data_IF_232545877976
#
_entry.id   IF_232545877976
#
_cell.length_a   1.000
_cell.length_b   1.000
_cell.length_c   1.000
_cell.angle_alpha   90.00
_cell.angle_beta   90.00
_cell.angle_gamma   90.00
#
_symmetry.space_group_name_H-M   'P 1'
#
loop_
_entity.id
_entity.type
_entity.pdbx_description
1 polymer ?
#
# COMPACT_ATOMS: atom_id res chain seq x y z
N UNK A 1 -0.76 5.77 11.51
CA UNK A 1 0.50 4.76 12.00
C UNK A 1 -0.18 3.55 12.05
N UNK A 2 0.16 2.67 10.85
CA UNK A 2 -0.37 1.47 10.94
C UNK A 2 -0.37 0.12 11.93
N UNK A 3 -1.33 -0.57 11.80
CA UNK A 3 -1.57 -1.58 13.08
C UNK A 3 0.00 -2.63 13.24
N UNK A 4 0.22 -3.08 12.23
CA UNK A 4 1.31 -3.68 12.10
C UNK A 4 2.79 -2.97 12.35
N UNK A 5 3.01 -1.26 12.50
CA UNK A 5 4.01 -0.75 12.69
C UNK A 5 4.62 -1.03 14.21
N UNK A 6 2.94 -0.98 15.12
CA UNK A 6 2.47 -0.42 16.39
C UNK A 6 3.58 -2.18 16.83
N UNK A 7 3.00 -2.95 16.16
CA UNK A 7 2.87 -4.72 16.54
C UNK A 7 4.26 -4.72 16.18
N UNK A 8 5.01 -4.66 15.37
CA UNK A 8 6.51 -4.65 15.51
C UNK A 8 7.06 -3.92 15.84
N UNK A 9 6.95 -2.62 16.43
CA UNK A 9 7.54 -1.90 17.52
C UNK A 9 7.69 -2.66 18.98
N UNK A 10 6.40 -3.59 19.40
CA UNK A 10 5.95 -4.08 20.63
C UNK A 10 6.89 -5.51 21.08
N UNK A 11 7.04 -6.26 19.80
CA UNK A 11 7.79 -7.46 19.38
C UNK A 11 9.31 -7.39 19.16
N UNK A 12 9.51 -5.98 19.07
CA UNK A 12 11.17 -5.42 19.29
C UNK A 12 11.63 -4.60 20.70
N UNK A 13 10.35 -4.91 21.72
CA UNK A 13 10.78 -4.18 22.97
C UNK A 13 10.62 -2.46 22.83
N UNK A 14 10.26 -2.24 21.70
CA UNK A 14 10.65 -0.40 21.84
C UNK A 14 8.86 0.31 21.63
N UNK A 15 7.81 -0.12 21.75
CA UNK A 15 6.73 0.43 21.95
C UNK A 15 6.39 1.27 23.11
N UNK A 16 6.21 2.32 23.34
CA UNK A 16 5.98 2.73 24.58
C UNK A 16 4.19 3.50 24.53
N UNK A 17 4.54 4.22 25.59
CA UNK A 17 2.89 4.62 26.13
C UNK A 17 2.48 5.72 24.74
N UNK A 18 3.52 6.87 24.09
CA UNK A 18 3.53 7.17 23.26
C UNK A 18 2.88 6.55 21.86
N UNK A 19 3.17 5.63 21.62
CA UNK A 19 3.43 5.03 20.58
C UNK A 19 1.68 4.31 20.32
N UNK A 20 1.33 3.74 21.40
CA UNK A 20 0.28 3.05 21.70
C UNK A 20 -1.24 4.38 21.14
N UNK A 21 -1.03 5.48 22.16
CA UNK A 21 -1.68 6.48 21.84
C UNK A 21 -1.61 7.60 20.68
N UNK A 22 -0.60 7.57 20.29
CA UNK A 22 -0.52 8.14 18.63
C UNK A 22 -0.90 7.33 17.43
N UNK A 23 -1.10 5.94 17.68
CA UNK A 23 -1.57 4.96 16.51
C UNK A 23 -3.17 5.18 16.93
N UNK A 24 -3.86 4.95 18.31
CA UNK A 24 -5.23 5.18 18.61
C UNK A 24 -5.73 6.58 17.68
N UNK A 25 -4.69 7.64 18.44
CA UNK A 25 -5.27 8.72 16.84
C UNK A 25 -5.28 8.75 15.95
N UNK A 26 -4.16 8.26 15.07
CA UNK A 26 -4.31 7.67 13.74
C UNK A 26 -5.43 6.54 13.62
N UNK A 27 -5.90 5.79 14.04
CA UNK A 27 -6.83 4.89 13.95
C UNK A 27 -8.26 5.45 13.97
N UNK A 28 -8.62 6.60 14.78
CA UNK A 28 -9.74 7.63 14.97
C UNK A 28 -10.00 8.19 13.98
N UNK A 29 -8.80 8.88 13.05
CA UNK A 29 -8.77 9.76 12.05
C UNK A 29 -9.13 8.87 10.77
N UNK A 30 -8.33 7.46 10.74
CA UNK A 30 -9.14 6.57 9.83
C UNK A 30 -10.63 6.21 9.84
N UNK A 31 -11.65 6.27 10.95
CA UNK A 31 -12.60 5.67 11.15
C UNK A 31 -13.30 5.31 12.01
N UNK A 32 -11.99 4.46 12.75
CA UNK A 32 -12.48 3.24 13.49
C UNK A 32 -12.68 4.28 14.54
N UNK A 33 -14.57 4.02 14.98
CA UNK A 33 -14.89 4.79 16.65
C UNK A 33 -15.32 3.92 17.59
N UNK A 34 -14.79 2.49 17.77
CA UNK A 34 -14.85 1.64 18.89
C UNK A 34 -14.65 2.17 20.31
N UNK A 35 -15.34 2.47 21.16
CA UNK A 35 -15.32 3.06 22.26
C UNK A 35 -13.85 3.32 23.23
N UNK A 36 -12.98 1.76 22.95
CA UNK A 36 -12.00 1.23 23.28
C UNK A 36 -10.56 2.41 22.73
N UNK A 37 -10.97 2.65 21.62
CA UNK A 37 -9.64 3.27 21.14
C UNK A 37 -9.69 4.99 21.07
N UNK A 38 -11.51 4.95 21.31
CA UNK A 38 -11.37 6.81 21.65
C UNK A 38 -11.31 6.80 23.12
N UNK A 39 -11.03 5.71 23.75
CA UNK A 39 -10.71 6.08 25.43
C UNK A 39 -8.41 5.70 25.48
N UNK A 40 -7.95 4.81 24.49
CA UNK A 40 -6.90 4.99 24.49
C UNK A 40 -6.34 6.35 23.81
N UNK A 41 -7.17 6.70 22.81
CA UNK A 41 -6.47 8.45 22.28
C UNK A 41 -6.87 9.49 22.56
N UNK A 42 -8.00 9.22 24.31
CA UNK A 42 -7.97 9.91 25.13
C UNK A 42 -7.29 10.71 25.93
N UNK A 43 -6.40 9.88 25.92
CA UNK A 43 -5.02 9.39 27.03
C UNK A 43 -4.01 10.79 26.56
N UNK A 44 -3.97 11.69 25.14
CA UNK A 44 -3.32 12.64 24.91
C UNK A 44 -3.76 13.69 25.56
N UNK A 45 -4.81 13.84 26.10
CA UNK A 45 -5.59 15.12 26.63
C UNK A 45 -4.62 15.76 28.32
N UNK A 46 -3.71 14.59 28.51
CA UNK A 46 -3.79 14.41 29.91
C UNK A 46 -1.93 15.26 29.91
N UNK A 47 -1.53 15.86 30.36
CA UNK A 47 -0.18 16.87 30.67
C UNK A 47 1.31 15.79 31.07
N UNK A 48 0.44 13.97 31.76
CA UNK A 48 1.30 13.21 31.56
C UNK A 48 1.14 12.10 31.27
N UNK A 49 0.85 11.35 30.47
CA UNK A 49 0.79 9.87 30.03
C UNK A 49 1.28 9.06 31.22
N UNK A 50 0.62 8.10 32.05
CA UNK A 50 1.04 6.87 32.73
C UNK A 50 0.99 5.84 31.60
N UNK A 51 2.28 4.91 31.99
CA UNK A 51 2.82 4.00 30.99
C UNK A 51 1.76 2.84 31.41
N UNK A 52 1.38 2.24 32.32
CA UNK A 52 0.49 1.43 33.09
C UNK A 52 -0.85 1.18 32.37
N UNK A 53 -1.20 3.05 32.61
CA UNK A 53 -2.80 3.40 32.12
C UNK A 53 -2.78 3.39 30.93
N UNK A 54 -2.27 3.41 29.64
CA UNK A 54 -1.83 3.47 28.69
C UNK A 54 -2.02 1.42 28.18
N UNK A 55 -0.94 0.92 28.77
CA UNK A 55 -1.33 -0.51 28.24
C UNK A 55 -2.24 -1.03 28.31
N UNK A 56 -3.28 -0.77 30.18
CA UNK A 56 -4.22 -1.73 30.00
C UNK A 56 -5.34 -1.10 28.91
N UNK A 57 -5.46 0.32 28.55
CA UNK A 57 -6.37 0.76 27.90
C UNK A 57 -6.07 -0.13 26.01
N UNK A 58 -4.83 -0.53 26.07
CA UNK A 58 -4.54 -0.76 24.74
C UNK A 58 -5.09 -2.03 25.13
N UNK A 59 -4.15 -2.89 26.25
CA UNK A 59 -5.07 -4.41 26.23
C UNK A 59 -6.41 -4.62 25.62
N UNK A 60 -7.73 -3.03 26.31
CA UNK A 60 -9.05 -3.31 25.82
C UNK A 60 -9.66 -3.63 24.22
N UNK A 61 -8.48 -2.69 23.84
CA UNK A 61 -8.16 -2.57 22.46
C UNK A 61 -8.30 -3.87 21.61
N UNK A 62 -6.86 -4.56 22.18
CA UNK A 62 -6.66 -6.06 21.49
C UNK A 62 -7.75 -7.22 21.64
N UNK A 63 -8.66 -6.76 22.73
CA UNK A 63 -9.42 -7.84 23.07
C UNK A 63 -10.87 -7.45 21.90
N UNK A 64 -10.76 -6.51 21.40
CA UNK A 64 -11.91 -6.67 20.23
C UNK A 64 -11.97 -7.53 19.57
N UNK A 65 -12.87 -7.86 18.80
CA UNK A 65 -13.17 -9.41 18.07
C UNK A 65 -12.45 -8.97 16.63
N UNK A 66 -12.11 -7.80 16.22
CA UNK A 66 -11.79 -7.62 14.64
C UNK A 66 -10.45 -7.08 14.85
N UNK A 67 -10.14 -6.69 16.13
CA UNK A 67 -8.18 -6.50 16.32
C UNK A 67 -7.72 -7.48 16.47
N UNK A 68 -7.52 -8.19 15.29
CA UNK A 68 -6.32 -9.39 15.09
C UNK A 68 -4.70 -8.72 15.78
N UNK A 69 -3.82 -9.72 16.74
CA UNK A 69 -2.72 -8.81 16.30
C UNK A 69 -1.81 -9.78 15.13
N UNK A 70 -1.64 -8.96 14.47
CA UNK A 70 -0.50 -9.65 13.17
C UNK A 70 0.96 -10.69 14.14
N UNK A 71 1.10 -11.85 13.13
CA UNK A 71 2.55 -12.91 13.72
C UNK A 71 3.56 -11.49 13.80
N UNK A 72 4.43 -12.22 14.54
CA UNK A 72 6.10 -11.64 14.42
C UNK A 72 6.14 -11.35 13.07
N UNK A 73 6.51 -12.66 12.02
CA UNK A 73 6.55 -12.74 10.47
C UNK A 73 5.63 -11.59 10.03
N UNK A 74 4.19 -11.45 9.77
CA UNK A 74 3.58 -10.25 8.86
C UNK A 74 3.89 -9.10 9.88
N UNK A 75 4.49 -8.71 11.07
CA UNK A 75 4.92 -7.46 11.48
C UNK A 75 5.72 -6.87 10.89
N UNK A 76 6.98 -7.77 11.15
CA UNK A 76 8.25 -7.56 10.61
C UNK A 76 8.60 -7.77 9.00
N UNK A 77 7.46 -8.12 8.21
CA UNK A 77 7.32 -8.02 6.92
C UNK A 77 6.53 -6.77 6.53
N UNK A 78 5.48 -6.19 7.00
CA UNK A 78 5.15 -5.22 7.16
C UNK A 78 6.49 -3.96 6.93
N UNK A 79 6.86 -4.27 7.83
CA UNK A 79 8.18 -3.14 8.38
C UNK A 79 9.35 -2.99 7.73
N UNK A 80 9.51 -4.04 6.89
CA UNK A 80 10.59 -3.88 5.78
C UNK A 80 10.07 -3.71 4.48
N UNK A 81 8.62 -3.95 3.96
CA UNK A 81 8.32 -3.81 3.14
C UNK A 81 8.45 -1.97 2.73
N UNK A 82 8.25 -1.43 3.73
CA UNK A 82 8.16 0.15 4.12
C UNK A 82 9.74 0.88 4.48
N UNK A 83 10.25 0.06 4.70
CA UNK A 83 12.07 0.29 4.76
C UNK A 83 12.71 0.41 3.06
N UNK A 84 11.99 -0.77 2.85
CA UNK A 84 12.84 -0.90 1.76
C UNK A 84 11.92 0.02 0.42
N UNK A 85 11.12 0.97 0.45
CA UNK A 85 10.43 1.44 -0.09
C UNK A 85 10.96 2.90 -0.02
N UNK A 86 11.52 3.37 1.00
CA UNK A 86 12.55 4.59 1.71
C UNK A 86 13.33 4.26 1.26
N UNK A 87 14.07 3.22 1.39
CA UNK A 87 15.59 2.97 -0.03
C UNK A 87 15.21 3.44 -1.20
N UNK A 88 14.39 2.66 -1.82
CA UNK A 88 13.97 3.00 -2.83
C UNK A 88 14.06 4.60 -3.55
N UNK A 89 13.35 5.35 -2.85
CA UNK A 89 13.27 6.79 -2.52
C UNK A 89 14.91 7.73 -2.65
N UNK A 90 15.33 7.03 -1.37
CA UNK A 90 16.40 7.50 -0.67
C UNK A 90 17.34 6.61 0.29
N UNK A 91 18.51 6.63 -0.79
CA UNK A 91 19.24 5.33 -0.10
C UNK A 91 19.66 5.67 1.26
N UNK A 92 19.60 4.88 1.77
CA UNK A 92 20.32 4.99 3.41
C UNK A 92 21.01 4.01 3.74
N UNK A 93 22.28 3.29 3.93
CA UNK A 93 23.50 2.12 4.33
C UNK A 93 22.95 1.80 5.47
N UNK A 94 22.57 2.40 6.69
CA UNK A 94 21.40 2.07 7.83
C UNK A 94 20.81 1.24 7.61
N UNK A 95 19.56 2.06 6.81
CA UNK A 95 18.72 1.02 6.54
C UNK A 95 18.70 -0.38 5.89
N UNK A 96 19.68 -0.20 5.39
CA UNK A 96 20.06 -1.40 4.31
C UNK A 96 20.60 -2.52 5.54
N UNK A 97 21.53 -2.55 6.24
CA UNK A 97 22.22 -3.53 7.61
C UNK A 97 21.13 -3.37 8.59
N UNK A 98 20.12 -2.89 8.98
CA UNK A 98 18.95 -2.86 9.76
C UNK A 98 18.12 -4.05 8.84
N UNK A 99 17.75 -3.97 7.57
CA UNK A 99 16.93 -4.20 6.62
C UNK A 99 17.76 -5.99 7.01
N UNK A 100 18.62 -6.19 6.29
CA UNK A 100 19.48 -7.83 6.60
C UNK A 100 19.09 -8.19 7.99
N UNK A 101 19.18 -7.40 8.95
CA UNK A 101 19.05 -7.58 10.42
C UNK A 101 17.84 -8.24 10.71
N UNK A 102 17.17 -7.82 10.60
CA UNK A 102 15.61 -7.89 10.46
C UNK A 102 15.16 -9.25 9.54
N UNK A 103 15.57 -9.17 8.85
CA UNK A 103 15.51 -10.58 7.61
C UNK A 103 15.73 -11.80 8.20
N UNK A 104 17.11 -11.37 8.77
CA UNK A 104 17.47 -13.14 9.27
C UNK A 104 17.24 -13.14 10.91
N UNK A 105 16.97 -12.11 11.32
CA UNK A 105 16.36 -12.61 13.08
C UNK A 105 14.91 -13.00 12.79
N UNK A 106 14.20 -12.99 11.47
CA UNK A 106 12.67 -13.23 11.71
C UNK A 106 12.41 -13.95 10.45
N UNK A 107 13.62 -15.05 10.13
CA UNK A 107 13.28 -15.80 8.94
C UNK A 107 12.87 -15.67 7.81
N UNK A 108 12.96 -14.14 7.27
CA UNK A 108 12.13 -13.80 5.54
C UNK A 108 12.41 -14.49 5.26
N UNK A 109 12.52 -15.70 4.16
CA UNK A 109 13.59 -16.18 3.46
C UNK A 109 13.58 -15.25 2.20
N UNK A 110 12.63 -15.24 1.72
CA UNK A 110 12.29 -14.25 0.23
C UNK A 110 13.21 -13.23 0.32
N UNK A 111 13.12 -12.21 1.55
CA UNK A 111 14.11 -11.35 1.69
C UNK A 111 15.40 -11.20 2.31
N UNK A 112 15.57 -12.35 2.98
CA UNK A 112 17.42 -12.57 3.27
C UNK A 112 18.00 -12.63 1.98
N UNK A 113 17.77 -13.51 0.93
CA UNK A 113 18.85 -12.83 -0.02
C UNK A 113 19.44 -11.96 -0.66
N UNK A 114 17.76 -11.45 -0.84
CA UNK A 114 18.27 -10.13 -1.25
C UNK A 114 18.57 -8.65 -0.42
N UNK A 115 18.37 -8.44 0.58
CA UNK A 115 18.92 -7.82 1.89
C UNK A 115 20.18 -8.33 1.86
N UNK A 116 20.72 -9.37 2.10
CA UNK A 116 22.16 -9.99 1.91
C UNK A 116 22.87 -9.10 0.90
N UNK A 117 22.38 -9.82 -0.03
CA UNK A 117 23.05 -9.01 -1.30
C UNK A 117 23.23 -6.88 -1.41
N UNK A 118 22.47 -6.45 -0.78
CA UNK A 118 22.31 -5.24 -0.92
C UNK A 118 23.40 -4.89 0.13
N UNK A 119 23.28 -5.46 1.39
CA UNK A 119 24.18 -5.42 2.61
C UNK A 119 25.64 -5.67 2.06
N UNK A 120 26.21 -6.53 1.23
CA UNK A 120 27.25 -6.93 0.77
C UNK A 120 27.80 -5.86 -0.25
N UNK A 121 26.71 -5.38 -1.41
CA UNK A 121 27.74 -4.13 -2.37
C UNK A 121 27.65 -2.92 -1.47
N UNK A 122 26.91 -2.49 -0.43
CA UNK A 122 27.19 -1.36 0.79
C UNK A 122 28.10 -1.79 1.67
N UNK A 123 29.01 -2.70 2.43
CA UNK A 123 30.24 -2.87 2.79
C UNK A 123 31.07 -2.83 1.59
N UNK A 124 30.95 -3.14 0.41
CA UNK A 124 32.25 -2.92 -0.46
C UNK A 124 32.24 -1.70 -1.02
N UNK A 125 31.38 -0.52 -0.63
CA UNK A 125 31.38 0.61 -0.60
C UNK A 125 31.30 1.23 -2.11
N UNK A 126 30.46 -0.08 -2.81
CA UNK A 126 29.40 0.24 -4.29
C UNK A 126 28.15 1.01 -3.99
N UNK A 127 27.82 1.86 -3.17
CA UNK A 127 26.53 2.41 -3.18
C UNK A 127 25.92 2.32 -4.48
N UNK A 128 26.53 2.67 -5.41
CA UNK A 128 25.10 2.80 -6.73
C UNK A 128 25.12 0.91 -7.16
N UNK A 129 25.91 0.52 -7.18
CA UNK A 129 25.10 -0.92 -6.85
C UNK A 129 24.24 -1.49 -6.30
N UNK A 130 24.32 -1.39 -5.02
CA UNK A 130 23.09 -1.50 -4.01
C UNK A 130 21.87 -0.79 -4.80
N UNK A 131 22.14 0.29 -4.41
CA UNK A 131 20.84 0.84 -5.27
C UNK A 131 20.43 0.14 -6.72
N UNK A 132 20.91 0.05 -7.30
CA UNK A 132 20.38 -0.90 -8.75
C UNK A 132 19.99 -1.93 -8.28
N UNK A 133 20.74 -3.15 -7.07
CA UNK A 133 20.44 -4.26 -6.94
C UNK A 133 18.33 -4.11 -5.83
N UNK A 134 18.46 -3.18 -5.10
CA UNK A 134 17.30 -2.48 -4.40
C UNK A 134 16.14 -2.13 -5.48
N UNK A 135 16.76 -1.40 -6.90
CA UNK A 135 15.29 -0.98 -7.58
C UNK A 135 15.25 -2.34 -8.05
N UNK A 136 16.15 -3.33 -8.46
CA UNK A 136 16.09 -4.35 -9.52
C UNK A 136 15.16 -5.54 -8.75
N UNK A 137 15.48 -5.54 -7.55
CA UNK A 137 14.73 -6.82 -7.02
C UNK A 137 13.14 -6.47 -6.59
N UNK A 138 13.31 -4.71 -6.28
CA UNK A 138 12.02 -4.21 -6.02
C UNK A 138 10.90 -4.09 -6.91
N UNK A 139 11.81 -3.86 -8.37
CA UNK A 139 10.79 -4.16 -9.95
C UNK A 139 10.38 -5.20 -10.05
N UNK A 140 11.00 -6.31 -9.32
CA UNK A 140 11.18 -7.87 -9.67
C UNK A 140 9.71 -8.43 -9.12
N UNK A 141 9.86 -8.39 -8.04
CA UNK A 141 9.08 -8.56 -7.11
C UNK A 141 7.54 -8.40 -7.21
N UNK A 142 7.00 -9.80 -6.09
CA UNK A 142 5.22 -10.18 -6.24
C UNK A 142 4.19 -9.36 -6.96
N UNK A 143 3.83 -8.11 -6.59
CA UNK A 143 2.59 -7.16 -6.81
C UNK A 143 2.75 -6.99 -8.34
N UNK A 144 3.99 -6.60 -8.78
CA UNK A 144 4.29 -6.65 -10.48
C UNK A 144 3.45 -7.89 -11.21
N UNK A 145 4.11 -9.00 -10.59
CA UNK A 145 4.03 -10.56 -11.26
C UNK A 145 2.38 -10.75 -10.99
N UNK A 146 1.87 -10.34 -9.50
CA UNK A 146 0.29 -10.71 -9.76
C UNK A 146 -0.89 -9.61 -10.90
N UNK A 147 -0.43 -8.39 -10.62
CA UNK A 147 -0.76 -6.76 -11.67
C UNK A 147 -0.72 -7.78 -13.26
N UNK A 148 0.55 -8.06 -13.56
CA UNK A 148 0.41 -8.89 -14.60
C UNK A 148 -0.46 -10.00 -15.54
N UNK A 149 -1.03 -10.56 -14.35
CA UNK A 149 -2.18 -11.64 -14.63
C UNK A 149 -3.39 -10.37 -15.24
N UNK A 150 -3.42 -9.53 -15.16
CA UNK A 150 -4.59 -8.91 -16.06
C UNK A 150 -4.78 -8.55 -17.33
N UNK A 151 -3.46 -8.95 -17.55
CA UNK A 151 -2.81 -8.52 -19.46
C UNK A 151 -3.90 -10.04 -19.51
N UNK A 152 -4.60 -9.77 -20.98
CA UNK A 152 -5.32 -10.84 -21.42
C UNK A 152 -7.29 -10.63 -20.61
N UNK A 153 -7.29 -10.50 -19.77
CA UNK A 153 -8.37 -10.66 -18.76
C UNK A 153 -9.28 -9.25 -19.77
N UNK A 154 -10.14 -9.55 -19.92
CA UNK A 154 -11.49 -8.50 -20.55
C UNK A 154 -12.55 -7.91 -19.39
N UNK A 155 -12.23 -6.47 -19.34
CA UNK A 155 -13.15 -5.51 -18.65
C UNK A 155 -14.67 -5.68 -18.84
N UNK A 156 -15.95 -6.54 -17.88
CA UNK A 156 -17.03 -6.91 -18.16
C UNK A 156 -17.85 -5.88 -17.75
N UNK A 157 -17.57 -5.03 -16.82
CA UNK A 157 -18.34 -3.94 -16.57
C UNK A 157 -17.14 -2.73 -15.72
N UNK A 158 -17.92 -1.31 -15.80
CA UNK A 158 -17.47 -0.18 -15.21
C UNK A 158 -18.37 0.27 -14.40
N UNK A 159 -18.41 1.08 -13.17
CA UNK A 159 -19.52 1.03 -12.38
C UNK A 159 -18.40 2.54 -11.70
N UNK A 160 -19.52 3.30 -10.83
CA UNK A 160 -18.93 4.38 -10.45
C UNK A 160 -20.25 4.47 -8.96
N UNK A 161 -19.52 4.41 -7.43
CA UNK A 161 -20.37 4.12 -6.40
C UNK A 161 -19.98 5.31 -5.43
N UNK A 162 -18.70 6.64 -5.61
CA UNK A 162 -18.04 7.38 -5.63
C UNK A 162 -16.60 6.98 -5.74
N UNK A 163 -16.07 5.76 -6.33
CA UNK A 163 -15.25 5.42 -6.84
C UNK A 163 -15.35 4.59 -7.84
N UNK A 164 -14.27 4.85 -8.72
CA UNK A 164 -14.22 3.84 -9.95
C UNK A 164 -13.89 2.22 -10.03
N UNK A 165 -15.09 1.29 -10.19
CA UNK A 165 -14.59 0.14 -10.26
C UNK A 165 -14.72 -0.39 -11.80
N UNK A 166 -13.62 -1.47 -12.07
CA UNK A 166 -13.40 -2.29 -12.76
C UNK A 166 -13.47 -3.56 -12.89
N UNK A 167 -14.49 -4.34 -13.24
CA UNK A 167 -14.92 -5.50 -13.17
C UNK A 167 -14.44 -5.94 -14.39
N UNK A 168 -13.70 -7.44 -14.12
CA UNK A 168 -12.38 -8.23 -15.13
C UNK A 168 -13.48 -9.15 -14.89
N UNK A 169 -13.16 -10.07 -16.14
CA UNK A 169 -13.38 -12.22 -16.31
C UNK A 169 -12.36 -12.38 -15.07
N UNK A 170 -12.93 -13.66 -14.18
CA UNK A 170 -12.58 -14.16 -13.43
C UNK A 170 -12.19 -13.59 -12.02
N UNK A 171 -13.28 -13.69 -11.64
CA UNK A 171 -13.54 -12.20 -10.04
C UNK A 171 -12.30 -11.76 -10.18
N UNK A 172 -12.27 -10.46 -10.69
CA UNK A 172 -10.80 -9.97 -10.87
C UNK A 172 -11.48 -8.32 -10.75
N UNK A 173 -11.18 -7.27 -9.59
CA UNK A 173 -11.82 -6.32 -9.29
C UNK A 173 -10.51 -5.40 -9.28
N UNK A 174 -10.61 -3.89 -9.86
CA UNK A 174 -9.75 -2.68 -9.64
C UNK A 174 -10.61 -1.62 -9.12
N UNK A 175 -10.15 -1.02 -8.02
CA UNK A 175 -10.75 -0.16 -7.55
C UNK A 175 -10.11 1.20 -8.01
N UNK A 176 -10.52 2.22 -8.22
CA UNK A 176 -9.53 3.41 -8.57
C UNK A 176 -10.24 4.62 -7.22
N UNK A 177 -9.76 4.80 -5.96
CA UNK A 177 -10.00 5.55 -4.64
C UNK A 177 -9.53 7.01 -4.64
N UNK A 178 -8.89 7.39 -5.67
CA UNK A 178 -8.11 8.36 -5.68
C UNK A 178 -7.93 8.99 -7.31
N UNK A 179 -7.72 9.83 -7.50
CA UNK A 179 -7.74 10.22 -9.08
C UNK A 179 -7.29 9.73 -10.03
N UNK A 180 -8.23 9.57 -11.00
CA UNK A 180 -7.93 8.66 -12.40
C UNK A 180 -7.99 9.69 -13.51
N UNK A 181 -7.38 9.28 -14.67
CA UNK A 181 -7.65 9.93 -15.95
C UNK A 181 -7.63 8.80 -16.66
N UNK A 182 -8.47 8.64 -18.18
CA UNK A 182 -8.22 8.27 -19.16
C UNK A 182 -8.07 8.90 -20.40
N UNK A 183 -6.89 7.93 -21.04
CA UNK A 183 -6.86 9.25 -22.28
C UNK A 183 -6.24 7.95 -23.55
N UNK A 184 -6.16 9.09 -24.63
CA UNK A 184 -5.54 8.23 -25.25
C UNK A 184 -4.30 8.81 -26.21
N UNK A 185 -3.04 8.08 -26.19
CA UNK A 185 -2.23 8.32 -26.39
C UNK A 185 -1.42 9.27 -25.61
N UNK A 186 -1.14 10.98 -25.84
CA UNK A 186 -0.80 12.15 -24.88
C UNK A 186 -2.04 12.91 -25.23
N UNK A 187 -3.51 12.62 -25.01
CA UNK A 187 -4.34 13.54 -24.72
C UNK A 187 -5.22 12.99 -23.67
N UNK A 188 -5.82 13.70 -22.30
CA UNK A 188 -6.79 13.42 -21.59
C UNK A 188 -7.83 13.42 -22.19
N UNK A 189 -8.95 12.16 -22.50
CA UNK A 189 -10.36 12.54 -22.82
C UNK A 189 -11.40 12.96 -21.61
N UNK A 190 -10.78 12.19 -20.39
CA UNK A 190 -12.06 12.26 -19.13
C UNK A 190 -10.83 12.01 -17.52
N UNK A 191 -11.35 13.12 -17.10
CA UNK A 191 -10.87 12.96 -15.54
C UNK A 191 -12.28 12.33 -14.63
N UNK A 192 -11.13 12.09 -13.18
CA UNK A 192 -12.07 11.84 -12.31
C UNK A 192 -13.11 13.35 -12.12
N UNK A 193 -12.56 14.71 -12.42
CA UNK A 193 -13.20 15.81 -11.58
C UNK A 193 -14.25 15.94 -13.06
N UNK A 194 -13.92 15.51 -13.93
CA UNK A 194 -15.89 15.38 -15.16
C UNK A 194 -16.58 13.92 -14.54
N UNK A 195 -17.00 13.47 -13.52
CA UNK A 195 -17.78 12.73 -13.05
C UNK A 195 -18.52 13.63 -11.86
N UNK A 196 -18.11 14.63 -11.79
CA UNK A 196 -18.80 15.66 -10.79
C UNK A 196 -19.37 16.53 -11.97
N UNK A 197 -19.47 16.65 -13.14
CA UNK A 197 -19.69 17.52 -14.21
C UNK A 197 -21.03 17.00 -14.61
N UNK A 198 -20.92 15.33 -15.30
CA UNK A 198 -21.96 14.10 -16.16
C UNK A 198 -21.69 13.31 -15.97
N UNK A 199 -21.36 12.99 -14.60
CA UNK A 199 -21.10 11.51 -14.44
C UNK A 199 -21.61 10.00 -15.59
N UNK A 200 -23.16 10.21 -15.68
CA UNK A 200 -23.78 9.59 -16.46
C UNK A 200 -23.04 9.41 -17.76
N UNK A 201 -23.20 10.88 -18.62
CA UNK A 201 -21.62 11.22 -19.93
C UNK A 201 -20.81 9.95 -20.17
N UNK A 202 -19.84 10.58 -19.06
CA UNK A 202 -18.59 9.77 -18.66
C UNK A 202 -18.60 8.67 -18.45
N UNK A 203 -19.56 7.89 -17.80
CA UNK A 203 -19.47 6.40 -17.50
C UNK A 203 -20.30 5.74 -18.54
N UNK A 204 -20.77 6.43 -20.09
CA UNK A 204 -21.20 6.00 -21.03
C UNK A 204 -19.94 5.68 -21.99
N UNK A 205 -19.01 6.63 -21.85
CA UNK A 205 -17.81 6.89 -22.30
C UNK A 205 -17.28 5.82 -22.27
N UNK A 206 -16.66 5.83 -20.34
CA UNK A 206 -15.90 4.78 -20.17
C UNK A 206 -16.31 3.41 -20.40
N UNK A 207 -17.46 2.85 -20.48
CA UNK A 207 -18.27 1.58 -21.13
C UNK A 207 -18.17 1.83 -22.31
N UNK A 208 -18.14 2.53 -23.28
CA UNK A 208 -17.91 2.28 -24.66
C UNK A 208 -16.55 2.01 -25.30
N UNK A 209 -15.61 2.34 -24.24
CA UNK A 209 -14.14 2.28 -24.57
C UNK A 209 -13.30 1.16 -24.00
N UNK A 210 -13.64 0.73 -22.71
CA UNK A 210 -13.12 -0.38 -22.02
C UNK A 210 -13.72 -1.61 -22.08
N UNK A 211 -15.34 -1.84 -22.08
CA UNK A 211 -16.30 -3.33 -22.09
C UNK A 211 -15.89 -4.10 -23.33
N UNK A 212 -15.35 -5.26 -23.03
CA UNK A 212 -15.39 -6.09 -24.06
C UNK A 212 -13.81 -6.60 -24.39
N UNK A 213 -13.10 -5.52 -24.15
CA UNK A 213 -11.80 -5.19 -24.35
C UNK A 213 -10.36 -5.74 -23.92
N UNK A 214 -9.54 -6.39 -24.24
CA UNK A 214 -8.98 -7.32 -23.63
C UNK A 214 -7.66 -6.33 -22.95
N UNK A 215 -7.33 -6.19 -21.41
CA UNK A 215 -5.65 -5.74 -21.04
C UNK A 215 -4.64 -5.78 -21.91
N UNK A 216 -4.48 -5.10 -22.55
CA UNK A 216 -2.86 -5.13 -23.11
C UNK A 216 -1.42 -4.99 -22.73
N UNK A 217 -1.56 -4.24 -21.67
CA UNK A 217 -0.73 -4.04 -20.44
C UNK A 217 -0.59 -3.28 -19.76
N UNK A 218 0.19 -3.44 -18.30
CA UNK A 218 0.03 -2.93 -17.15
C UNK A 218 1.38 -2.39 -16.90
N UNK A 219 1.36 -1.25 -16.57
CA UNK A 219 2.62 -0.54 -16.13
C UNK A 219 2.08 0.05 -14.54
N UNK A 220 3.25 0.19 -13.66
CA UNK A 220 3.45 0.64 -12.09
C UNK A 220 4.78 1.30 -12.07
N UNK A 221 4.50 2.65 -12.04
CA UNK A 221 5.10 3.50 -11.11
C UNK A 221 5.32 4.24 -9.66
N UNK A 222 5.79 3.62 -9.19
CA UNK A 222 5.24 4.09 -7.78
C UNK A 222 6.65 5.14 -7.43
N UNK A 223 7.52 5.74 -8.12
CA UNK A 223 7.48 7.06 -7.69
C UNK A 223 6.51 8.16 -7.72
N UNK A 224 5.68 7.85 -8.86
CA UNK A 224 4.41 8.72 -8.63
C UNK A 224 3.23 8.46 -8.19
N UNK A 225 3.54 6.41 -7.58
CA UNK A 225 1.99 6.00 -6.88
C UNK A 225 1.01 5.93 -8.24
N UNK A 226 1.52 5.62 -9.35
CA UNK A 226 0.43 5.68 -10.75
C UNK A 226 0.68 4.20 -11.22
N UNK A 227 -0.33 3.61 -11.49
CA UNK A 227 -1.17 2.59 -12.03
C UNK A 227 -1.54 2.68 -13.22
N UNK A 228 -1.09 2.26 -14.18
CA UNK A 228 -1.30 2.51 -15.61
C UNK A 228 -2.57 1.08 -16.57
N UNK A 229 -3.18 1.15 -16.72
CA UNK A 229 -3.84 0.08 -17.38
C UNK A 229 -4.18 0.38 -19.11
N UNK A 230 -3.41 -0.83 -20.50
CA UNK A 230 -3.75 0.29 -21.23
C UNK A 230 -4.46 -1.09 -21.79
N UNK A 231 -5.79 -0.37 -22.75
CA UNK A 231 -6.74 -1.09 -23.53
C UNK A 231 -6.82 -0.64 -24.83
N UNK A 232 -6.13 -1.50 -25.98
CA UNK A 232 -6.06 -0.87 -27.42
C UNK A 232 -5.40 0.61 -27.42
N UNK A 233 -5.28 1.77 -27.73
CA UNK A 233 -5.08 3.09 -27.73
C UNK A 233 -4.94 3.96 -26.77
N UNK A 234 -6.14 3.24 -25.75
CA UNK A 234 -6.31 4.28 -24.19
C UNK A 234 -5.65 3.65 -23.44
N UNK A 235 -4.95 4.81 -22.40
CA UNK A 235 -4.61 4.30 -20.95
C UNK A 235 -5.73 4.83 -20.19
N UNK A 236 -6.21 4.20 -19.10
CA UNK A 236 -6.86 5.08 -17.83
C UNK A 236 -5.11 4.39 -16.68
N UNK A 237 -4.95 5.82 -16.47
CA UNK A 237 -3.80 6.28 -15.24
C UNK A 237 -4.74 6.28 -13.49
N UNK A 238 -4.41 5.38 -13.03
CA UNK A 238 -5.29 5.17 -11.52
C UNK A 238 -3.52 5.59 -10.51
N UNK A 239 -3.97 7.16 -10.14
CA UNK A 239 -3.20 7.54 -8.99
C UNK A 239 -3.39 7.37 -7.84
N UNK A 240 -2.14 7.19 -6.66
CA UNK A 240 -1.76 7.52 -5.64
C UNK A 240 -1.63 9.04 -5.09
N UNK A 241 -2.47 9.75 -4.90
CA UNK A 241 -2.28 11.67 -4.17
C UNK A 241 -2.68 11.46 -3.13
N UNK A 242 -3.35 11.06 -2.13
CA UNK A 242 -3.62 10.54 -0.59
C UNK A 242 -2.39 10.50 0.09
N UNK A 243 -2.57 10.83 1.37
CA UNK A 243 -1.79 10.50 2.58
C UNK A 243 -2.59 9.79 3.51
N UNK A 244 -3.72 9.32 2.86
CA UNK A 244 -4.53 8.90 3.87
C UNK A 244 -5.19 8.07 3.70
N UNK A 245 -6.03 7.69 2.37
CA UNK A 245 -6.35 6.27 1.52
C UNK A 245 -5.37 5.78 0.88
N UNK A 246 -6.49 4.35 0.22
CA UNK A 246 -5.26 3.77 -1.12
C UNK A 246 -5.56 4.66 -2.10
N UNK A 247 -5.01 4.02 -3.16
CA UNK A 247 -4.95 4.97 -4.16
C UNK A 247 -5.74 4.46 -5.18
N UNK A 248 -5.28 3.26 -5.36
CA UNK A 248 -6.30 1.71 -5.96
C UNK A 248 -6.10 0.83 -5.75
N UNK A 249 -6.76 -0.35 -5.32
CA UNK A 249 -6.52 -1.29 -5.26
C UNK A 249 -7.17 -2.34 -6.31
N UNK A 250 -6.23 -3.69 -6.44
CA UNK A 250 -6.58 -4.68 -7.28
C UNK A 250 -6.67 -6.20 -6.70
N UNK A 251 -8.20 -6.63 -6.67
CA UNK A 251 -8.43 -8.19 -5.99
C UNK A 251 -8.29 -9.13 -7.68
N UNK A 252 -7.48 -10.14 -6.96
CA UNK A 252 -7.70 -11.08 -8.42
C UNK A 252 -7.51 -12.43 -7.64
N UNK A 253 -8.67 -12.75 -8.08
CA UNK A 253 -8.94 -14.04 -6.78
C UNK A 253 -8.61 -14.15 -5.33
N UNK A 254 -7.66 -14.77 -5.13
CA UNK A 254 -7.49 -14.26 -3.33
C UNK A 254 -6.45 -13.25 -3.17
N UNK A 255 -5.85 -12.58 -3.78
CA UNK A 255 -4.51 -11.72 -4.10
C UNK A 255 -5.56 -10.37 -3.72
N UNK A 256 -4.46 -10.12 -2.81
CA UNK A 256 -5.01 -8.52 -2.74
C UNK A 256 -4.46 -7.44 -2.93
N UNK A 257 -4.07 -6.22 -3.68
CA UNK A 257 -2.89 -5.65 -3.89
C UNK A 257 -3.63 -3.87 -3.79
N UNK A 258 -2.90 -3.19 -3.37
CA UNK A 258 -3.09 -1.81 -3.09
C UNK A 258 -1.78 -1.10 -3.07
N UNK A 259 -2.23 0.25 -3.51
CA UNK A 259 -1.27 1.56 -3.34
C UNK A 259 -1.51 2.00 -1.72
N UNK A 260 -0.85 2.08 -1.04
CA UNK A 260 -0.58 2.42 0.49
C UNK A 260 -0.24 3.77 0.65
N UNK A 261 -0.84 4.80 1.72
CA UNK A 261 -0.10 5.73 1.79
C UNK A 261 1.54 6.41 1.57
N UNK A 262 1.24 7.31 0.36
CA UNK A 262 2.39 7.77 0.05
C UNK A 262 3.18 6.88 -0.93
N UNK A 263 2.57 5.84 -2.01
CA UNK A 263 2.90 5.47 -3.20
C UNK A 263 3.23 4.14 -2.74
N UNK A 264 3.04 3.50 -1.88
CA UNK A 264 3.85 2.14 -1.56
C UNK A 264 2.85 1.14 -1.95
N UNK A 265 2.95 0.17 -2.45
CA UNK A 265 2.43 -1.39 -2.60
C UNK A 265 2.22 -1.87 -1.52
N UNK A 266 1.18 -2.41 -0.94
CA UNK A 266 0.57 -3.63 -0.05
C UNK A 266 0.11 -4.57 -0.36
#
# INVERSE_FOLDING_TARGET
MHWEKLWFSRYEGRCNADLLVSWAIDALEAGHEEEEIVQLASLDLFDTLDPEEAEEAFQRVVALPHMIPPTKEEAARAHMNRQLARLVRSYDPELVYSMADIANRYEIKDLQEATEQFRMLTEAGDHDASKRAIREWWNNDSARGVLRRLIGKRIEAVEWTGHLILELEGETVITAECPWRFRADHEVLIGNTDMNNDSRLVLAHLRGHLIGYPIKDVQLNEEFGLFQLSVRTWTLDLFHTSGWFEGWSARIGKEHISSLPGGLIG
#
